data_IF_202858138023
#
_entry.id   IF_202858138023
#
_cell.length_a   1.000
_cell.length_b   1.000
_cell.length_c   1.000
_cell.angle_alpha   90.00
_cell.angle_beta   90.00
_cell.angle_gamma   90.00
#
_symmetry.space_group_name_H-M   'P 1'
#
loop_
_entity.id
_entity.type
_entity.pdbx_description
1 polymer ?
#
# COMPACT_ATOMS: atom_id res chain seq x y z
N UNK A 1 -10.24 5.54 28.61
CA UNK A 1 -9.29 5.55 27.96
C UNK A 1 -9.10 7.42 28.31
N UNK A 2 -7.58 7.62 29.00
CA UNK A 2 -7.08 9.01 29.37
C UNK A 2 -6.62 9.96 28.02
N UNK A 3 -7.03 11.00 27.74
CA UNK A 3 -6.06 11.33 26.62
C UNK A 3 -4.44 12.08 26.95
N UNK A 4 -3.57 11.51 26.60
CA UNK A 4 -2.68 12.25 26.77
C UNK A 4 -2.05 13.30 25.65
N UNK A 5 -1.20 14.03 26.17
CA UNK A 5 -0.72 15.10 24.81
C UNK A 5 0.76 14.88 25.29
N UNK A 6 1.55 14.77 23.99
CA UNK A 6 3.40 15.19 24.05
C UNK A 6 3.45 15.86 22.91
N UNK A 7 4.77 16.42 22.95
CA UNK A 7 5.15 17.48 21.37
C UNK A 7 5.06 16.17 20.59
N UNK A 8 4.60 16.46 19.47
CA UNK A 8 4.39 16.29 18.06
C UNK A 8 5.76 16.00 17.04
N UNK A 9 6.32 14.42 17.11
CA UNK A 9 7.00 14.13 16.30
C UNK A 9 6.49 13.39 14.89
N UNK A 10 7.42 13.38 14.14
CA UNK A 10 6.58 12.72 12.99
C UNK A 10 7.44 11.47 13.04
N UNK A 11 6.48 10.55 12.66
CA UNK A 11 6.94 8.89 13.24
C UNK A 11 6.23 8.55 11.80
N UNK A 12 6.66 7.38 11.39
CA UNK A 12 6.34 6.58 10.25
C UNK A 12 4.87 6.80 10.04
N UNK A 13 4.45 6.97 8.83
CA UNK A 13 2.86 7.40 8.67
C UNK A 13 2.86 6.73 7.05
N UNK A 14 1.37 5.83 7.45
CA UNK A 14 1.11 5.60 5.92
C UNK A 14 0.82 6.06 5.03
N UNK A 15 1.06 5.81 3.97
CA UNK A 15 0.77 6.90 3.23
C UNK A 15 -0.50 6.74 1.94
N UNK A 16 -1.54 7.33 1.73
CA UNK A 16 -2.41 7.09 0.98
C UNK A 16 -2.08 7.77 -0.58
N UNK A 17 -2.00 6.99 -1.48
CA UNK A 17 -1.81 7.62 -3.17
C UNK A 17 -2.84 7.49 -4.02
N UNK A 18 -3.07 8.07 -4.76
CA UNK A 18 -4.19 8.01 -5.94
C UNK A 18 -3.67 8.52 -7.57
N UNK A 19 -3.60 7.21 -8.09
CA UNK A 19 -3.30 7.49 -9.49
C UNK A 19 -4.76 7.42 -10.47
N UNK A 20 -5.26 8.20 -11.12
CA UNK A 20 -6.50 8.42 -11.61
C UNK A 20 -6.05 8.61 -13.24
N UNK A 21 -6.83 7.91 -14.05
CA UNK A 21 -7.00 8.43 -15.84
C UNK A 21 -7.46 7.16 -16.56
N UNK A 22 -7.42 7.38 -17.62
CA UNK A 22 -8.33 6.40 -18.28
C UNK A 22 -7.29 5.51 -19.55
N UNK A 23 -7.09 4.26 -19.99
CA UNK A 23 -6.85 3.45 -20.01
C UNK A 23 -5.60 3.86 -21.40
N UNK A 24 -4.61 3.31 -20.73
CA UNK A 24 -2.76 3.83 -21.42
C UNK A 24 -2.51 5.51 -21.02
N UNK A 25 -2.88 5.78 -20.17
CA UNK A 25 -2.73 7.20 -19.20
C UNK A 25 -1.64 6.62 -18.11
N UNK A 26 -0.60 5.53 -18.32
CA UNK A 26 -0.04 5.19 -17.64
C UNK A 26 0.38 4.77 -15.79
N UNK A 27 -1.03 4.57 -15.54
CA UNK A 27 -1.62 4.44 -13.84
C UNK A 27 -0.93 3.21 -13.43
N UNK A 28 -0.93 2.17 -14.00
CA UNK A 28 -0.29 0.92 -13.42
C UNK A 28 1.21 0.58 -13.49
N UNK A 29 1.94 1.33 -14.21
CA UNK A 29 3.16 1.48 -14.45
C UNK A 29 3.94 2.57 -13.65
N UNK A 30 2.89 3.85 -13.25
CA UNK A 30 3.91 4.88 -12.08
C UNK A 30 3.75 3.92 -11.22
N UNK A 31 2.55 3.39 -11.00
CA UNK A 31 2.42 2.70 -9.59
C UNK A 31 2.96 2.25 -8.67
N UNK A 32 3.36 1.06 -9.63
CA UNK A 32 5.14 0.02 -9.66
C UNK A 32 6.22 0.84 -9.85
N UNK A 33 6.49 1.95 -10.37
CA UNK A 33 7.34 2.95 -10.11
C UNK A 33 8.01 3.34 -9.10
N UNK A 34 6.73 3.76 -8.56
CA UNK A 34 6.52 4.77 -7.00
C UNK A 34 6.30 3.55 -6.20
N UNK A 35 6.02 2.40 -6.45
CA UNK A 35 5.98 1.59 -5.41
C UNK A 35 7.38 1.11 -5.34
N UNK A 36 7.93 0.90 -5.91
CA UNK A 36 9.28 0.36 -5.91
C UNK A 36 10.05 1.18 -4.98
N UNK A 37 10.58 2.70 -5.59
CA UNK A 37 10.72 3.71 -4.99
C UNK A 37 10.38 3.89 -3.23
N UNK A 38 9.04 3.25 -2.88
CA UNK A 38 8.48 3.45 -1.59
C UNK A 38 8.88 2.60 -0.55
N UNK A 39 9.35 1.21 -1.48
CA UNK A 39 9.38 -0.18 -0.78
C UNK A 39 10.92 -0.27 -0.51
N UNK A 40 11.47 -0.32 0.69
CA UNK A 40 12.69 -0.55 1.21
C UNK A 40 13.11 -1.77 1.51
N UNK A 41 12.44 -3.10 1.38
CA UNK A 41 12.48 -4.52 1.37
C UNK A 41 12.36 -4.96 0.17
N UNK A 42 11.93 -4.27 -0.98
CA UNK A 42 11.28 -4.85 -2.24
C UNK A 42 9.82 -5.35 -2.38
N UNK A 43 9.29 -6.02 -0.51
CA UNK A 43 8.08 -6.43 -1.05
C UNK A 43 6.50 -5.36 -1.14
N UNK A 44 6.61 -5.71 -2.52
CA UNK A 44 5.42 -4.77 -2.95
C UNK A 44 4.40 -5.86 -3.34
N UNK A 45 2.98 -5.59 -2.97
CA UNK A 45 1.90 -6.57 -3.03
C UNK A 45 0.99 -5.95 -3.69
N UNK A 46 0.24 -6.28 -4.92
CA UNK A 46 -0.44 -6.06 -5.95
C UNK A 46 -1.62 -7.03 -5.96
N UNK A 47 -2.89 -5.81 -5.66
CA UNK A 47 -4.11 -6.57 -5.55
C UNK A 47 -4.75 -6.22 -7.08
N UNK A 48 -4.95 -6.92 -7.92
CA UNK A 48 -5.66 -7.71 -9.43
C UNK A 48 -7.00 -7.24 -9.31
N UNK A 49 -7.68 -6.02 -9.58
CA UNK A 49 -9.31 -6.41 -10.22
C UNK A 49 -9.39 -6.46 -11.90
N UNK A 50 -8.21 -6.46 -12.39
CA UNK A 50 -8.28 -5.98 -13.97
C UNK A 50 -8.11 -7.19 -14.79
N UNK A 51 -8.72 -8.26 -14.14
CA UNK A 51 -8.37 -9.94 -14.95
C UNK A 51 -6.93 -10.16 -15.01
N UNK A 52 -5.44 -9.80 -14.18
CA UNK A 52 -4.85 -10.33 -13.79
C UNK A 52 -3.92 -9.96 -14.48
N UNK A 53 -4.30 -8.04 -15.43
CA UNK A 53 -3.25 -7.41 -16.20
C UNK A 53 -2.14 -6.88 -15.43
N UNK A 54 -2.15 -6.95 -14.04
CA UNK A 54 -0.85 -6.22 -13.53
C UNK A 54 0.85 -7.95 -13.87
N UNK A 55 0.25 -8.65 -14.22
CA UNK A 55 0.98 -9.88 -14.67
C UNK A 55 1.89 -9.26 -15.60
N UNK A 56 1.50 -8.35 -16.78
CA UNK A 56 2.23 -8.00 -17.42
C UNK A 56 3.32 -7.25 -17.54
N UNK A 57 3.70 -6.89 -16.24
CA UNK A 57 4.99 -6.13 -15.69
C UNK A 57 5.40 -6.72 -14.78
N UNK A 58 5.45 -8.30 -14.68
CA UNK A 58 6.31 -9.01 -13.84
C UNK A 58 7.66 -9.18 -14.33
N UNK A 59 8.03 -9.56 -15.09
CA UNK A 59 8.97 -9.45 -15.73
C UNK A 59 9.88 -8.10 -15.83
N UNK A 60 8.94 -6.80 -15.31
CA UNK A 60 10.12 -5.48 -15.14
C UNK A 60 10.34 -5.14 -13.37
N UNK A 61 9.08 -5.96 -12.51
CA UNK A 61 8.89 -5.85 -11.35
C UNK A 61 9.01 -6.83 -10.55
N UNK A 62 9.36 -7.17 -9.56
CA UNK A 62 8.95 -7.93 -8.89
C UNK A 62 7.87 -7.62 -7.44
N UNK A 63 6.98 -8.52 -7.87
CA UNK A 63 5.60 -7.97 -6.38
C UNK A 63 5.03 -9.03 -5.92
N UNK A 64 4.04 -9.17 -5.44
CA UNK A 64 3.47 -10.43 -4.88
C UNK A 64 2.11 -9.82 -5.22
N UNK A 65 1.35 -10.92 -5.94
CA UNK A 65 -0.13 -11.13 -7.01
C UNK A 65 -1.27 -11.10 -6.38
N UNK A 66 -2.13 -10.65 -5.99
CA UNK A 66 -3.34 -10.96 -5.79
C UNK A 66 -4.79 -10.90 -6.90
N UNK A 67 -5.54 -11.96 -7.63
CA UNK A 67 -6.02 -11.71 -8.42
C UNK A 67 -7.31 -11.89 -7.54
N UNK A 68 -8.38 -10.42 -7.47
CA UNK A 68 -9.19 -10.30 -6.66
C UNK A 68 -10.51 -10.07 -8.00
N UNK A 69 -11.61 -11.34 -8.18
CA UNK A 69 -12.74 -11.70 -8.80
C UNK A 69 -13.78 -10.64 -8.44
N UNK A 70 -15.45 -10.60 -8.59
CA UNK A 70 -16.25 -9.67 -8.50
C UNK A 70 -16.96 -11.21 -7.40
N UNK A 71 -17.71 -10.91 -6.01
CA UNK A 71 -17.82 -9.50 -6.34
C UNK A 71 -16.94 -8.12 -5.33
N UNK A 72 -16.68 -6.95 -6.42
CA UNK A 72 -15.88 -5.99 -5.58
C UNK A 72 -16.33 -5.17 -4.76
N UNK A 73 -17.22 -6.21 -3.29
CA UNK A 73 -17.70 -5.63 -2.17
C UNK A 73 -16.37 -4.86 -1.42
N UNK A 74 -16.68 -3.62 -0.80
CA UNK A 74 -15.55 -3.30 -0.05
C UNK A 74 -14.66 -3.64 1.12
N UNK A 75 -15.77 -5.00 1.78
CA UNK A 75 -15.08 -5.77 3.04
C UNK A 75 -14.07 -6.75 2.18
N UNK A 76 -14.16 -6.90 1.25
CA UNK A 76 -12.98 -7.59 0.47
C UNK A 76 -12.16 -6.95 0.20
N UNK A 77 -11.99 -5.86 -0.45
CA UNK A 77 -10.16 -5.14 0.19
C UNK A 77 -9.80 -4.57 1.33
N UNK A 78 -10.71 -4.53 2.23
CA UNK A 78 -10.12 -4.49 3.48
C UNK A 78 -9.64 -6.13 3.76
N UNK A 79 -10.14 -7.25 3.45
CA UNK A 79 -9.44 -8.51 3.69
C UNK A 79 -8.06 -8.66 2.95
N UNK A 80 -8.35 -8.47 1.59
CA UNK A 80 -7.21 -8.25 0.91
C UNK A 80 -6.11 -7.21 1.15
N UNK A 81 -6.04 -6.26 1.76
CA UNK A 81 -5.18 -5.35 2.32
C UNK A 81 -4.32 -5.93 3.48
N UNK A 82 -5.37 -6.41 4.72
CA UNK A 82 -5.45 -7.02 6.09
C UNK A 82 -3.85 -8.67 5.39
N UNK A 83 -4.38 -9.35 4.29
CA UNK A 83 -3.73 -10.33 4.31
C UNK A 83 -1.95 -9.65 3.68
N UNK A 84 -2.27 -8.31 2.63
CA UNK A 84 -1.04 -7.93 2.15
C UNK A 84 -0.17 -7.45 3.73
N UNK A 85 -0.75 -6.90 4.41
CA UNK A 85 0.17 -6.44 5.30
C UNK A 85 0.46 -7.86 6.30
N UNK A 86 -0.11 -8.76 6.52
CA UNK A 86 -0.02 -10.40 6.70
C UNK A 86 1.15 -10.71 6.24
N UNK A 87 1.64 -10.71 4.81
CA UNK A 87 2.51 -10.97 3.78
C UNK A 87 3.33 -10.30 4.21
N UNK A 88 3.77 -9.02 4.99
CA UNK A 88 4.75 -8.13 5.08
C UNK A 88 4.99 -7.43 4.04
N UNK A 89 3.98 -6.67 3.34
CA UNK A 89 4.52 -5.63 2.31
C UNK A 89 4.53 -4.31 3.17
N UNK A 90 5.86 -3.55 2.20
CA UNK A 90 5.75 -2.74 2.76
C UNK A 90 5.33 -1.40 1.97
N UNK A 91 4.53 -1.77 0.55
CA UNK A 91 3.42 -0.69 -0.61
C UNK A 91 2.36 -2.08 -0.80
N UNK A 92 0.73 -1.35 -0.52
CA UNK A 92 0.26 -2.41 -1.43
C UNK A 92 -0.59 -1.70 -2.68
N UNK A 93 -0.54 -2.05 -3.89
CA UNK A 93 -1.33 -1.17 -5.58
C UNK A 93 -2.40 -2.37 -5.29
N UNK A 94 -3.26 -1.04 -5.48
CA UNK A 94 -4.53 -1.47 -5.78
C UNK A 94 -5.18 -0.99 -7.26
N UNK A 95 -4.85 -1.91 -8.14
CA UNK A 95 -5.66 -1.89 -9.66
C UNK A 95 -6.77 -2.69 -10.58
N UNK A 96 -7.82 -2.37 -10.20
CA UNK A 96 -8.51 -1.13 -10.21
C UNK A 96 -9.14 -0.79 -8.84
N UNK A 97 -9.16 0.38 -7.81
CA UNK A 97 -9.52 0.69 -7.31
C UNK A 97 -11.38 1.15 -7.42
N UNK A 98 -11.47 1.52 -8.50
CA UNK A 98 -12.60 1.91 -9.03
C UNK A 98 -13.94 0.89 -9.08
N UNK A 99 -13.36 -0.38 -8.98
CA UNK A 99 -14.05 -1.48 -8.97
C UNK A 99 -14.61 -1.74 -7.95
N UNK A 100 -14.91 -1.31 -6.44
CA UNK A 100 -15.23 -1.01 -5.53
C UNK A 100 -16.56 0.10 -5.11
N UNK A 101 -16.51 0.83 -6.28
CA UNK A 101 -17.63 1.72 -6.56
C UNK A 101 -18.09 1.50 -7.69
N UNK A 102 -17.92 0.97 -8.77
CA UNK A 102 -18.54 1.00 -9.80
C UNK A 102 -18.74 -0.82 -11.03
N UNK A 103 -17.85 -1.73 -9.96
CA UNK A 103 -17.82 -3.32 -10.43
C UNK A 103 -18.77 -3.75 -10.07
N UNK A 104 -18.79 -4.75 -10.28
CA UNK A 104 -19.64 -5.98 -10.11
C UNK A 104 -19.48 -6.24 -8.34
N UNK A 105 -20.77 -6.13 -7.35
CA UNK A 105 -21.09 -6.29 -6.23
C UNK A 105 -20.12 -4.97 -6.01
N UNK A 106 -20.06 -3.83 -6.17
CA UNK A 106 -18.93 -2.52 -5.81
C UNK A 106 -20.29 -1.57 -5.18
N UNK A 107 -20.36 -0.42 -4.22
CA UNK A 107 -21.46 0.05 -3.87
C UNK A 107 -22.52 0.76 -5.00
N UNK A 108 -22.08 0.96 -6.02
CA UNK A 108 -23.33 1.30 -7.18
C UNK A 108 -23.85 0.43 -7.36
N UNK A 109 -23.69 -1.01 -8.04
CA UNK A 109 -24.54 -2.36 -7.97
C UNK A 109 -24.97 -2.93 -7.12
N UNK A 110 -25.05 -2.43 -5.55
CA UNK A 110 -25.12 -3.22 -4.31
C UNK A 110 -26.51 -2.16 -4.42
N UNK A 111 -26.39 -0.88 -4.77
CA UNK A 111 -27.69 -0.34 -4.33
C UNK A 111 -28.29 -0.21 -5.29
N UNK A 112 -27.95 -0.19 -6.40
CA UNK A 112 -29.24 -0.43 -7.41
C UNK A 112 -29.86 -2.10 -7.71
N UNK A 113 -29.08 -2.96 -7.07
CA UNK A 113 -29.46 -3.78 -6.39
C UNK A 113 -31.26 -4.25 -5.48
N UNK A 114 -30.45 -3.23 -4.29
CA UNK A 114 -31.18 -2.89 -3.43
C UNK A 114 -32.41 -2.11 -3.75
N UNK A 115 -32.39 -1.10 -4.95
CA UNK A 115 -33.99 -0.64 -5.34
C UNK A 115 -34.68 -1.59 -6.66
N UNK A 116 -34.04 -2.64 -7.44
CA UNK A 116 -34.73 -3.58 -7.88
C UNK A 116 -35.46 -4.18 -6.76
N UNK A 117 -34.95 -4.45 -5.85
CA UNK A 117 -35.92 -5.38 -4.36
C UNK A 117 -36.71 -4.33 -3.97
N UNK A 118 -37.04 -3.01 -4.56
CA UNK A 118 -38.61 -2.31 -4.30
C UNK A 118 -37.50 -0.83 -2.41
N UNK A 119 -36.39 -1.38 -2.13
CA UNK A 119 -35.93 0.13 -1.28
C UNK A 119 -35.60 1.55 -2.18
N UNK A 120 -37.06 2.00 -1.90
CA UNK A 120 -36.79 3.57 -2.62
C UNK A 120 -35.76 5.01 -2.18
N UNK A 121 -35.18 5.15 -3.39
CA UNK A 121 -34.33 6.33 -3.51
C UNK A 121 -33.03 6.15 -2.51
N UNK A 122 -33.29 7.61 -1.33
CA UNK A 122 -31.14 7.43 -0.67
C UNK A 122 -31.08 6.02 0.28
N UNK A 123 -32.65 5.52 0.29
CA UNK A 123 -32.96 4.41 1.46
C UNK A 123 -31.91 3.37 1.27
N UNK A 124 -31.41 3.21 -0.63
CA UNK A 124 -31.07 2.45 -0.92
C UNK A 124 -29.46 2.05 -0.92
N UNK A 125 -29.06 3.35 -0.75
CA UNK A 125 -27.78 4.19 -0.37
C UNK A 125 -26.82 3.92 0.98
N UNK A 126 -27.52 3.17 1.86
CA UNK A 126 -27.16 4.04 3.36
C UNK A 126 -26.05 2.57 3.89
N UNK A 127 -26.89 1.26 3.40
CA UNK A 127 -25.62 0.09 3.64
C UNK A 127 -24.69 0.33 2.50
N UNK A 128 -24.48 0.14 0.89
CA UNK A 128 -23.13 0.59 0.33
C UNK A 128 -22.45 1.34 0.65
N UNK A 129 -22.59 2.86 1.46
CA UNK A 129 -22.02 3.43 1.88
C UNK A 129 -21.44 3.65 3.29
N UNK A 130 -22.49 3.11 4.09
CA UNK A 130 -21.53 2.52 5.49
C UNK A 130 -20.72 1.56 5.08
N UNK A 131 -20.54 0.88 4.39
CA UNK A 131 -19.40 -0.52 4.26
C UNK A 131 -18.39 0.62 3.11
N UNK A 132 -18.47 1.25 2.35
CA UNK A 132 -17.26 2.28 1.79
C UNK A 132 -17.01 3.02 2.82
N UNK A 133 -17.79 3.77 4.24
CA UNK A 133 -17.34 4.18 5.47
C UNK A 133 -16.11 3.45 6.06
N UNK A 134 -16.83 2.02 6.30
CA UNK A 134 -15.88 1.06 7.02
C UNK A 134 -14.37 1.04 6.25
N UNK A 135 -14.25 0.73 4.79
CA UNK A 135 -12.90 0.55 4.06
C UNK A 135 -12.55 1.88 4.12
N UNK A 136 -12.87 3.00 4.11
CA UNK A 136 -12.13 4.35 4.14
C UNK A 136 -11.32 4.10 5.77
N UNK A 137 -12.45 3.94 6.88
CA UNK A 137 -11.69 3.82 8.18
C UNK A 137 -10.64 2.81 8.08
N UNK A 138 -10.71 1.72 7.42
CA UNK A 138 -9.83 0.59 7.53
C UNK A 138 -8.60 0.93 6.86
N UNK A 139 -8.44 1.96 5.60
CA UNK A 139 -7.52 2.10 5.07
C UNK A 139 -6.65 3.88 5.63
N UNK A 140 -7.23 4.21 6.40
CA UNK A 140 -7.09 5.30 7.74
C UNK A 140 -6.10 5.02 9.00
N UNK A 141 -6.03 3.47 8.97
CA UNK A 141 -5.47 2.54 10.12
C UNK A 141 -4.41 1.41 10.04
N UNK A 142 -4.17 1.59 8.60
CA UNK A 142 -3.49 0.66 8.08
C UNK A 142 -1.66 0.77 8.16
N UNK A 143 -1.37 0.31 8.16
CA UNK A 143 0.30 0.51 8.65
C UNK A 143 0.74 0.76 7.33
N UNK A 144 0.70 0.09 6.24
CA UNK A 144 1.37 -0.37 5.02
C UNK A 144 0.88 1.00 3.95
N UNK A 145 1.82 1.89 3.27
CA UNK A 145 1.32 2.72 2.55
C UNK A 145 0.49 1.87 1.01
N UNK A 146 -0.69 2.59 0.53
CA UNK A 146 -1.14 1.94 -0.43
C UNK A 146 -1.58 3.01 -1.42
N UNK A 147 -1.13 2.54 -2.72
CA UNK A 147 -1.08 3.46 -4.17
C UNK A 147 -2.66 2.46 -5.07
N UNK A 148 -3.46 3.77 -5.28
CA UNK A 148 -4.64 3.31 -5.40
C UNK A 148 -4.44 3.63 -7.41
N UNK A 149 -4.87 2.69 -8.19
CA UNK A 149 -4.92 3.11 -9.88
C UNK A 149 -6.62 3.45 -10.25
N UNK A 150 -7.05 4.39 -10.14
CA UNK A 150 -8.36 4.69 -10.40
C UNK A 150 -8.48 4.74 -11.99
N UNK A 151 -9.82 4.44 -12.67
CA UNK A 151 -10.03 4.98 -13.80
C UNK A 151 -10.70 6.49 -14.06
N UNK A 152 -10.94 6.58 -14.74
CA UNK A 152 -11.01 7.98 -14.90
C UNK A 152 -12.09 8.00 -16.58
N UNK A 153 -13.10 8.92 -16.43
CA UNK A 153 -13.67 9.46 -17.62
C UNK A 153 -13.70 10.69 -17.81
N UNK A 154 -13.89 10.96 -19.00
CA UNK A 154 -13.67 12.25 -19.56
C UNK A 154 -15.28 12.44 -19.35
N UNK A 155 -15.82 13.76 -18.59
CA UNK A 155 -17.04 13.91 -18.41
C UNK A 155 -17.23 15.72 -19.07
N UNK A 156 -18.78 15.66 -19.64
CA UNK A 156 -19.62 17.20 -19.72
C UNK A 156 -20.07 17.66 -18.80
N UNK A 157 -20.21 18.43 -18.65
CA UNK A 157 -21.43 19.10 -17.85
C UNK A 157 -22.40 20.03 -18.98
N UNK A 158 -23.75 19.49 -18.90
CA UNK A 158 -24.74 19.88 -19.80
C UNK A 158 -25.44 21.32 -18.93
N UNK A 159 -25.07 22.03 -19.08
CA UNK A 159 -26.16 23.57 -18.22
C UNK A 159 -26.58 24.28 -19.67
N UNK A 160 -28.12 24.79 -18.62
CA UNK A 160 -28.62 25.70 -19.22
C UNK A 160 -28.27 26.99 -18.94
N UNK A 161 -28.33 27.85 -20.07
CA UNK A 161 -27.86 29.26 -19.61
C UNK A 161 -28.68 30.39 -20.73
N UNK A 162 -29.46 31.44 -20.06
CA UNK A 162 -30.45 32.36 -21.02
C UNK A 162 -30.92 31.34 -22.02
N UNK A 163 -31.68 29.99 -22.07
CA UNK A 163 -32.72 29.52 -22.38
C UNK A 163 -32.17 28.57 -23.66
N UNK A 164 -30.39 28.77 -23.62
CA UNK A 164 -29.64 27.98 -24.51
C UNK A 164 -28.83 26.55 -23.76
N UNK A 165 -28.66 25.56 -24.48
CA UNK A 165 -28.31 24.51 -23.67
C UNK A 165 -26.34 24.55 -24.12
N UNK A 166 -25.74 24.85 -23.25
CA UNK A 166 -24.30 24.76 -23.31
C UNK A 166 -23.87 23.58 -22.54
N UNK A 167 -22.52 23.40 -23.53
CA UNK A 167 -22.12 21.93 -22.92
C UNK A 167 -20.88 22.50 -22.40
N UNK A 168 -19.87 22.17 -21.58
CA UNK A 168 -19.06 22.33 -20.60
C UNK A 168 -17.79 21.20 -20.20
N UNK A 169 -16.67 20.74 -21.11
CA UNK A 169 -15.86 20.01 -20.62
C UNK A 169 -15.44 19.93 -19.10
N UNK A 170 -15.64 19.36 -18.21
CA UNK A 170 -14.99 19.24 -16.97
C UNK A 170 -14.01 18.24 -17.08
N UNK A 171 -13.45 17.61 -17.97
CA UNK A 171 -12.33 16.79 -18.42
C UNK A 171 -12.12 15.36 -17.46
N UNK A 172 -11.29 15.25 -16.92
CA UNK A 172 -10.45 13.36 -16.94
C UNK A 172 -11.26 13.60 -15.42
N UNK A 173 -12.29 12.76 -15.09
CA UNK A 173 -13.00 13.09 -13.52
C UNK A 173 -12.59 11.34 -13.26
N UNK A 174 -12.00 11.15 -11.88
CA UNK A 174 -11.66 9.72 -11.40
C UNK A 174 -13.59 9.05 -10.75
N UNK A 175 -13.61 7.82 -11.43
CA UNK A 175 -14.48 7.11 -11.08
C UNK A 175 -14.09 6.28 -9.83
N UNK A 176 -14.75 7.22 -8.75
CA UNK A 176 -14.73 6.61 -7.08
C UNK A 176 -15.73 7.49 -6.73
N UNK A 177 -15.82 7.31 -4.94
CA UNK A 177 -17.03 7.88 -4.24
C UNK A 177 -15.85 9.03 -4.05
N UNK A 178 -16.74 10.33 -4.27
CA UNK A 178 -16.84 11.78 -4.44
C UNK A 178 -16.04 12.28 -3.20
N UNK A 179 -15.61 11.95 -2.17
CA UNK A 179 -14.53 12.09 -0.92
C UNK A 179 -13.34 11.27 -1.22
N UNK A 180 -13.44 9.87 -1.63
CA UNK A 180 -12.33 8.94 -1.65
C UNK A 180 -10.97 9.99 -2.10
N UNK A 181 -10.91 11.19 -3.19
CA UNK A 181 -9.60 11.71 -3.78
C UNK A 181 -9.23 12.76 -2.50
N UNK A 182 -10.06 12.97 -1.74
CA UNK A 182 -9.57 14.11 -0.59
C UNK A 182 -9.23 13.67 0.67
N UNK A 183 -9.36 12.20 1.17
CA UNK A 183 -8.89 11.21 2.19
C UNK A 183 -7.05 10.92 1.52
N UNK A 184 -6.92 10.66 0.86
CA UNK A 184 -5.67 10.81 -0.09
C UNK A 184 -4.26 12.06 0.16
N UNK A 185 -3.41 11.37 0.46
CA UNK A 185 -1.80 11.94 1.08
C UNK A 185 -1.92 12.93 -0.39
N UNK A 186 -1.75 12.16 -1.45
CA UNK A 186 -1.49 12.72 -2.89
C UNK A 186 -2.69 12.11 -3.76
N UNK A 187 -2.50 12.74 -4.52
CA UNK A 187 -3.46 12.08 -5.83
C UNK A 187 -3.19 13.13 -7.16
N UNK A 188 -3.44 12.76 -8.40
CA UNK A 188 -2.92 12.90 -9.90
C UNK A 188 -3.90 12.26 -10.61
N UNK A 189 -4.46 12.88 -11.78
CA UNK A 189 -4.74 12.54 -12.83
C UNK A 189 -3.58 12.50 -13.65
N UNK A 190 -3.93 11.08 -14.12
CA UNK A 190 -3.02 11.25 -15.38
C UNK A 190 -3.43 11.40 -16.81
N UNK A 191 -2.87 11.31 -18.10
CA UNK A 191 -3.82 11.25 -19.55
C UNK A 191 -2.74 10.34 -20.84
N UNK A 192 -3.67 10.06 -21.75
CA UNK A 192 -3.15 8.98 -22.38
C UNK A 192 -2.21 9.77 -23.29
N UNK A 193 -2.27 11.24 -23.60
CA UNK A 193 -1.45 12.24 -24.27
C UNK A 193 0.09 12.48 -24.10
N UNK A 194 -0.01 11.98 -22.52
CA UNK A 194 1.52 12.23 -21.66
C UNK A 194 1.22 11.28 -20.76
N UNK A 195 1.55 9.92 -20.92
CA UNK A 195 1.43 8.69 -19.96
C UNK A 195 2.01 9.41 -18.93
N UNK A 196 1.80 8.66 -17.60
CA UNK A 196 2.82 8.98 -16.46
C UNK A 196 3.26 10.11 -15.65
N UNK A 197 2.37 11.05 -16.50
CA UNK A 197 2.82 13.05 -16.16
C UNK A 197 1.90 13.01 -15.39
N UNK A 198 1.98 13.33 -14.23
CA UNK A 198 1.18 14.57 -13.32
C UNK A 198 0.76 15.64 -14.36
N UNK A 199 -0.57 15.54 -14.41
CA UNK A 199 -1.11 17.09 -14.44
C UNK A 199 -2.03 18.00 -13.31
N UNK A 200 -1.24 18.87 -13.25
CA UNK A 200 -1.67 20.09 -12.27
C UNK A 200 -3.08 20.87 -12.55
N UNK A 201 -3.30 20.90 -13.56
CA UNK A 201 -4.73 21.51 -14.29
C UNK A 201 -6.10 20.89 -14.11
N UNK A 202 -5.66 19.08 -13.95
CA UNK A 202 -6.77 18.62 -13.60
C UNK A 202 -6.82 17.82 -12.20
N UNK A 203 -8.25 17.37 -11.52
CA UNK A 203 -8.11 16.92 -10.29
C UNK A 203 -7.35 16.55 -9.73
N UNK A 204 -6.13 17.03 -9.00
CA UNK A 204 -5.61 16.33 -8.08
C UNK A 204 -5.42 17.08 -6.60
N UNK A 205 -4.25 16.43 -5.41
CA UNK A 205 -4.03 16.78 -4.37
C UNK A 205 -2.78 16.91 -4.34
N UNK A 206 -2.00 17.98 -3.83
CA UNK A 206 -0.56 17.68 -3.16
C UNK A 206 -0.67 18.44 -2.34
N UNK A 207 0.14 18.29 -0.87
CA UNK A 207 0.66 18.90 -0.16
C UNK A 207 2.14 19.82 -0.43
N UNK A 208 1.76 21.08 0.70
CA UNK A 208 3.20 21.98 0.18
C UNK A 208 4.14 21.17 0.32
N UNK A 209 4.64 20.26 1.09
CA UNK A 209 5.65 19.31 1.91
C UNK A 209 6.08 18.39 0.44
N UNK A 210 4.92 18.05 -0.25
CA UNK A 210 5.32 17.02 -1.01
C UNK A 210 5.78 17.42 -2.75
N UNK A 211 5.49 18.94 -2.53
CA UNK A 211 5.06 19.66 -4.13
C UNK A 211 6.60 19.35 -5.13
N UNK A 212 7.80 19.46 -4.22
CA UNK A 212 9.07 19.21 -4.65
C UNK A 212 9.79 17.51 -5.23
N UNK A 213 8.47 16.63 -4.89
CA UNK A 213 8.42 15.26 -4.93
C UNK A 213 7.82 14.59 -6.53
N UNK A 214 7.27 15.85 -7.25
CA UNK A 214 6.32 15.66 -8.33
C UNK A 214 6.41 17.25 -8.99
N UNK A 215 6.61 16.82 -10.38
CA UNK A 215 6.99 17.70 -11.76
C UNK A 215 5.92 17.17 -12.74
N UNK A 216 5.49 18.25 -13.61
CA UNK A 216 4.44 18.27 -14.83
C UNK A 216 5.57 17.80 -15.79
N UNK A 217 6.98 17.61 -15.86
CA UNK A 217 8.04 17.45 -16.81
C UNK A 217 8.48 16.80 -16.71
N UNK A 218 8.30 15.50 -15.78
CA UNK A 218 9.23 14.19 -15.28
C UNK A 218 7.78 13.43 -14.86
N UNK A 219 7.59 12.08 -15.90
CA UNK A 219 6.85 11.13 -15.30
C UNK A 219 7.02 10.73 -13.88
N UNK A 220 6.23 10.20 -13.17
CA UNK A 220 6.09 9.89 -11.65
C UNK A 220 7.31 8.48 -11.78
N UNK A 221 8.13 8.58 -10.72
CA UNK A 221 9.28 7.66 -10.77
C UNK A 221 9.25 6.84 -9.77
N UNK A 222 10.50 6.17 -9.63
CA UNK A 222 11.19 5.66 -8.12
C UNK A 222 11.50 6.59 -7.34
N UNK A 223 12.19 7.39 -7.72
CA UNK A 223 12.64 9.00 -7.48
C UNK A 223 11.52 9.71 -5.99
N UNK A 224 10.76 9.88 -6.90
CA UNK A 224 9.71 9.89 -6.14
C UNK A 224 8.90 9.21 -5.46
N UNK A 225 8.73 8.04 -5.71
CA UNK A 225 8.47 6.88 -4.04
C UNK A 225 9.30 7.31 -3.17
N UNK A 226 11.27 6.87 -3.69
CA UNK A 226 12.07 7.51 -2.16
C UNK A 226 11.94 8.83 -1.81
N UNK A 227 11.47 9.65 -2.29
CA UNK A 227 11.60 11.15 -1.48
C UNK A 227 10.05 10.97 -0.60
N UNK A 228 9.12 10.15 -0.93
CA UNK A 228 8.07 9.87 -0.08
C UNK A 228 8.28 9.18 0.66
N UNK A 229 8.76 8.07 0.89
CA UNK A 229 9.25 6.98 2.16
C UNK A 229 9.65 7.94 2.78
N UNK A 230 11.16 8.33 2.41
CA UNK A 230 12.11 9.30 3.49
C UNK A 230 11.23 10.35 3.99
N UNK A 231 10.27 10.76 3.17
CA UNK A 231 9.40 12.12 4.19
C UNK A 231 8.43 11.40 5.47
N UNK A 232 8.02 10.44 4.86
CA UNK A 232 6.94 9.28 5.88
C UNK A 232 7.65 8.38 7.28
N UNK A 233 8.58 8.42 6.58
CA UNK A 233 9.69 7.88 8.00
C UNK A 233 10.19 8.76 9.12
N UNK A 234 10.12 10.39 8.61
CA UNK A 234 10.78 11.25 9.65
C UNK A 234 11.65 11.58 9.29
N UNK A 235 12.27 12.84 10.07
CA UNK A 235 13.71 13.01 9.81
C UNK A 235 14.71 12.40 10.62
N UNK A 236 14.46 11.24 11.20
CA UNK A 236 15.41 10.71 11.62
C UNK A 236 15.39 9.13 11.12
N UNK A 237 16.43 8.31 10.13
CA UNK A 237 16.31 7.48 9.64
C UNK A 237 15.52 6.06 11.15
N UNK A 238 14.64 5.85 11.42
CA UNK A 238 14.65 4.20 12.03
C UNK A 238 15.75 3.74 11.88
N UNK A 239 16.47 3.31 12.84
CA UNK A 239 17.57 2.35 12.38
C UNK A 239 17.16 0.82 11.72
N UNK A 240 17.52 0.93 10.43
CA UNK A 240 17.18 -0.67 9.86
C UNK A 240 17.77 -1.33 10.67
N UNK A 241 16.87 -1.95 11.30
CA UNK A 241 17.15 -2.91 12.19
C UNK A 241 17.51 -3.99 10.77
N UNK A 242 18.43 -4.90 11.25
CA UNK A 242 18.81 -5.86 10.26
C UNK A 242 18.10 -7.02 10.26
N UNK A 243 17.04 -7.14 9.27
CA UNK A 243 16.23 -7.92 8.86
C UNK A 243 17.09 -9.42 9.36
N UNK A 244 16.61 -10.22 10.42
CA UNK A 244 16.57 -11.39 10.65
C UNK A 244 16.81 -12.69 9.51
N UNK A 245 17.59 -12.08 8.63
CA UNK A 245 17.71 -12.94 7.27
C UNK A 245 17.62 -14.80 7.90
N UNK A 246 16.16 -15.52 7.61
CA UNK A 246 16.06 -16.70 8.08
C UNK A 246 17.77 -17.56 7.62
N UNK A 247 18.45 -16.87 6.75
CA UNK A 247 19.78 -17.39 6.65
C UNK A 247 20.76 -17.04 7.45
N UNK A 248 20.78 -15.78 8.22
CA UNK A 248 21.50 -15.47 8.97
C UNK A 248 21.13 -16.42 10.24
N UNK A 249 20.10 -16.31 10.81
CA UNK A 249 19.69 -17.06 11.98
C UNK A 249 20.20 -18.11 11.78
N UNK A 250 19.99 -19.17 10.87
CA UNK A 250 20.85 -20.47 10.42
C UNK A 250 21.93 -20.75 10.34
N UNK A 251 22.72 -19.53 9.88
CA UNK A 251 24.07 -19.68 9.77
C UNK A 251 24.83 -19.30 11.60
N UNK A 252 24.20 -18.58 12.12
CA UNK A 252 24.47 -18.70 13.31
C UNK A 252 23.92 -19.62 15.11
N UNK A 253 22.63 -20.21 14.34
CA UNK A 253 22.63 -21.31 15.12
C UNK A 253 23.34 -22.75 14.81
N UNK A 254 24.10 -22.74 13.43
CA UNK A 254 24.72 -23.27 13.32
C UNK A 254 26.68 -23.44 14.02
N UNK A 255 26.78 -22.64 13.86
CA UNK A 255 27.60 -21.91 14.43
C UNK A 255 27.91 -22.17 16.40
N UNK A 256 26.40 -22.03 16.83
CA UNK A 256 26.84 -22.25 18.42
C UNK A 256 26.20 -23.65 18.57
N UNK A 257 25.79 -24.37 17.45
CA UNK A 257 25.72 -25.84 17.82
C UNK A 257 26.95 -26.93 17.63
N UNK A 258 27.88 -26.32 16.64
CA UNK A 258 29.10 -26.59 16.78
C UNK A 258 30.26 -26.35 17.71
N UNK A 259 29.93 -25.38 18.33
CA UNK A 259 30.61 -24.58 19.94
C UNK A 259 30.13 -25.16 21.05
N UNK A 260 28.53 -25.88 21.00
CA UNK A 260 28.05 -26.53 22.02
C UNK A 260 28.78 -27.57 21.83
N UNK A 261 29.04 -28.96 20.87
CA UNK A 261 30.03 -29.77 20.91
C UNK A 261 31.54 -29.53 21.30
N UNK A 262 31.79 -28.51 21.81
CA UNK A 262 32.92 -28.44 22.05
C UNK A 262 33.02 -27.80 24.22
N UNK A 263 32.34 -27.99 24.14
CA UNK A 263 32.19 -27.20 25.51
C UNK A 263 31.67 -25.91 26.13
N UNK A 264 31.06 -25.58 27.49
CA UNK A 264 30.34 -24.27 27.83
C UNK A 264 30.94 -23.24 27.23
N UNK A 265 32.62 -22.98 27.53
CA UNK A 265 33.41 -22.05 27.41
C UNK A 265 33.31 -22.03 25.81
N UNK A 266 33.68 -22.98 24.88
CA UNK A 266 33.53 -22.21 23.51
C UNK A 266 32.29 -22.13 23.22
N UNK A 267 30.83 -22.27 23.74
CA UNK A 267 30.06 -22.27 23.41
C UNK A 267 29.75 -20.46 23.86
N UNK A 268 29.52 -20.17 25.58
CA UNK A 268 30.08 -18.96 25.97
C UNK A 268 30.68 -17.30 25.18
N UNK A 269 32.17 -17.82 24.28
CA UNK A 269 32.43 -17.00 23.35
C UNK A 269 31.94 -16.61 22.52
N UNK A 270 31.34 -17.89 21.75
CA UNK A 270 30.72 -17.91 20.15
C UNK A 270 29.38 -16.90 20.79
N UNK A 271 28.59 -17.41 21.78
CA UNK A 271 27.37 -16.74 21.91
C UNK A 271 27.58 -14.62 22.11
N UNK A 272 29.54 -14.78 22.65
CA UNK A 272 29.50 -13.35 22.64
C UNK A 272 29.64 -12.63 21.41
N UNK A 273 29.89 -13.69 20.23
CA UNK A 273 30.66 -12.48 18.94
C UNK A 273 28.96 -12.54 18.33
N UNK A 274 27.98 -13.10 18.59
CA UNK A 274 26.62 -13.12 18.03
C UNK A 274 26.22 -11.77 18.01
N UNK A 275 25.44 -11.72 17.07
CA UNK A 275 25.02 -9.94 16.73
C UNK A 275 23.69 -9.29 17.55
N UNK A 276 23.99 -8.59 18.34
CA UNK A 276 22.82 -8.19 19.21
C UNK A 276 21.20 -8.04 18.60
N UNK A 277 21.26 -7.83 17.70
CA UNK A 277 19.63 -7.98 16.81
C UNK A 277 19.80 -9.49 16.54
N UNK A 278 20.45 -10.49 16.42
CA UNK A 278 20.14 -12.04 16.61
C UNK A 278 19.75 -12.69 17.65
N UNK A 279 20.23 -12.26 18.91
CA UNK A 279 20.34 -12.80 20.16
C UNK A 279 19.00 -12.90 20.89
N UNK A 280 18.24 -12.44 20.27
CA UNK A 280 16.68 -12.09 20.96
C UNK A 280 15.88 -13.71 19.99
N UNK A 281 16.23 -14.15 19.09
CA UNK A 281 15.84 -14.85 18.19
C UNK A 281 16.86 -15.98 18.85
N UNK A 282 17.71 -16.44 18.51
CA UNK A 282 18.31 -17.71 19.30
C UNK A 282 18.54 -17.77 21.02
N UNK A 283 17.92 -17.30 21.40
CA UNK A 283 17.68 -17.08 23.05
C UNK A 283 17.23 -18.34 23.53
N UNK A 284 16.24 -18.99 22.64
CA UNK A 284 15.84 -19.59 22.92
C UNK A 284 15.92 -21.42 22.44
N UNK A 285 17.21 -21.12 21.53
CA UNK A 285 17.58 -22.05 20.48
C UNK A 285 19.12 -22.42 21.94
N UNK A 286 19.71 -21.23 22.27
CA UNK A 286 20.76 -21.55 23.26
C UNK A 286 20.30 -22.13 24.13
N UNK A 287 19.09 -21.68 24.65
CA UNK A 287 19.22 -21.97 26.32
C UNK A 287 18.45 -23.97 26.27
N UNK A 288 17.35 -24.33 25.03
CA UNK A 288 16.58 -25.55 24.90
C UNK A 288 17.85 -26.56 24.43
N UNK A 289 18.65 -26.10 23.51
CA UNK A 289 19.60 -26.93 22.51
C UNK A 289 20.75 -27.19 22.92
N UNK A 290 21.37 -25.69 22.73
CA UNK A 290 22.94 -25.72 23.03
C UNK A 290 23.28 -25.88 24.01
N UNK A 291 22.93 -25.07 25.41
CA UNK A 291 23.38 -25.25 26.74
C UNK A 291 23.45 -26.86 27.09
N UNK A 292 21.97 -27.50 27.10
CA UNK A 292 22.37 -29.25 27.60
C UNK A 292 23.49 -29.85 26.37
N UNK A 293 23.85 -29.31 25.22
CA UNK A 293 24.58 -29.87 24.34
C UNK A 293 26.45 -29.93 25.07
N UNK A 294 26.24 -28.76 25.35
CA UNK A 294 27.82 -28.11 26.11
C UNK A 294 28.08 -28.73 27.44
N UNK A 295 27.05 -28.81 28.03
CA UNK A 295 27.41 -29.08 29.39
C UNK A 295 27.60 -30.46 29.41
N UNK A 296 26.95 -31.89 28.00
CA UNK A 296 27.47 -32.89 28.22
C UNK A 296 28.83 -33.21 27.39
N UNK A 297 29.20 -32.02 26.52
CA UNK A 297 30.47 -32.54 25.96
C UNK A 297 31.67 -33.29 26.73
N UNK A 298 32.41 -33.33 26.36
CA UNK A 298 33.36 -34.45 27.43
C UNK A 298 34.71 -32.84 27.24
N UNK A 299 35.26 -32.85 28.44
CA UNK A 299 36.29 -31.57 28.92
C UNK A 299 37.29 -31.94 27.82
#
# INVERSE_FOLDING_TARGET
>A
MTFAFAPAKREQVSLLIALAGASGSGKTFSALRLAKGMSPTGKIAFIDTEARRGLHYAEEFQFMHADMRPPFAPARFIEAIRAAETAGADVVIIDSASHEYDGEGGIMDWADRLQADGVKGPAAWKDPKAAHKKLMNALLQCRVSIIFCLRADEKIEIARENNKTVVRPLGWMPICEKRFMFEMTASFTLTPDKPGFPHFDLPHKLQRQHRSMFTDTQPISEESGQMLAEWARGGNPAPVQPDDSADDLMEWDSKLATAALQGTESLRETWNTVPKHLKKSLEAALRNRHQPTAEKAPA
#
